data_IF_530061186210
#
_entry.id   IF_530061186210
#
_cell.length_a   1.000
_cell.length_b   1.000
_cell.length_c   1.000
_cell.angle_alpha   90.00
_cell.angle_beta   90.00
_cell.angle_gamma   90.00
#
_symmetry.space_group_name_H-M   'P 1'
#
loop_
_entity.id
_entity.type
_entity.pdbx_description
1 polymer ?
#
# COMPACT_ATOMS: atom_id res chain seq x y z
N UNK A 1 -11.54 -72.81 -49.28
CA UNK A 1 -12.42 -71.80 -48.35
C UNK A 1 -11.48 -70.75 -47.78
N UNK A 2 -11.60 -69.50 -48.22
CA UNK A 2 -11.06 -68.02 -47.97
C UNK A 2 -11.06 -67.48 -46.44
N UNK A 3 -9.92 -67.68 -45.45
CA UNK A 3 -9.46 -67.54 -44.05
C UNK A 3 -8.42 -67.17 -43.84
N UNK A 4 -7.42 -66.47 -44.47
CA UNK A 4 -5.86 -66.38 -43.78
C UNK A 4 -5.97 -64.59 -44.52
N UNK A 5 -6.44 -64.09 -44.85
CA UNK A 5 -5.69 -62.65 -45.67
C UNK A 5 -6.63 -61.54 -45.04
N UNK A 6 -7.25 -62.31 -44.33
CA UNK A 6 -8.87 -60.75 -43.80
C UNK A 6 -7.66 -60.23 -42.83
N UNK A 7 -6.87 -61.84 -41.53
CA UNK A 7 -6.43 -60.88 -40.37
C UNK A 7 -5.38 -59.80 -41.08
N UNK A 8 -4.65 -60.01 -41.86
CA UNK A 8 -3.20 -59.30 -42.36
C UNK A 8 -4.10 -57.89 -43.04
N UNK A 9 -4.53 -57.50 -43.72
CA UNK A 9 -5.89 -56.74 -44.14
C UNK A 9 -6.61 -55.92 -43.73
N UNK A 10 -7.21 -56.10 -41.94
CA UNK A 10 -7.31 -55.50 -40.99
C UNK A 10 -6.39 -55.19 -40.17
N UNK A 11 -5.65 -55.47 -40.04
CA UNK A 11 -4.25 -54.77 -39.39
C UNK A 11 -3.49 -53.73 -39.88
N UNK A 12 -3.53 -53.63 -41.26
CA UNK A 12 -2.87 -52.41 -41.83
C UNK A 12 -3.49 -51.74 -41.88
N UNK A 13 -4.94 -51.41 -42.13
CA UNK A 13 -5.82 -50.47 -42.02
C UNK A 13 -6.26 -49.95 -40.47
N UNK A 14 -6.16 -50.73 -39.39
CA UNK A 14 -6.26 -49.97 -38.35
C UNK A 14 -4.96 -49.30 -38.04
N UNK A 15 -3.69 -49.60 -38.48
CA UNK A 15 -2.37 -49.06 -38.24
C UNK A 15 -2.05 -47.41 -39.01
N UNK A 16 -3.01 -47.74 -40.04
CA UNK A 16 -3.12 -46.27 -40.88
C UNK A 16 -4.18 -44.88 -40.33
N UNK A 17 -4.66 -45.49 -39.34
CA UNK A 17 -5.25 -44.42 -38.89
C UNK A 17 -4.73 -44.21 -37.13
N UNK A 18 -3.83 -44.22 -37.01
CA UNK A 18 -3.63 -43.85 -35.58
C UNK A 18 -1.98 -42.49 -35.20
N UNK A 19 -1.83 -41.96 -36.12
CA UNK A 19 -1.14 -41.12 -36.32
C UNK A 19 -0.71 -40.00 -36.88
N UNK A 20 -1.99 -39.08 -36.74
CA UNK A 20 -2.15 -37.80 -36.43
C UNK A 20 -1.95 -37.38 -35.53
N UNK A 21 -0.55 -36.81 -34.86
CA UNK A 21 -0.04 -36.45 -34.27
C UNK A 21 -0.25 -34.93 -34.79
N UNK A 22 -0.93 -34.11 -33.81
CA UNK A 22 -0.41 -32.73 -33.76
C UNK A 22 0.47 -32.35 -34.38
N UNK A 23 1.15 -31.48 -35.32
CA UNK A 23 2.16 -31.10 -35.51
C UNK A 23 2.26 -29.89 -34.90
N UNK A 24 3.18 -29.12 -34.40
CA UNK A 24 3.08 -28.02 -33.83
C UNK A 24 3.09 -26.81 -35.23
N UNK A 25 2.21 -26.28 -35.59
CA UNK A 25 2.10 -24.99 -36.54
C UNK A 25 2.99 -24.38 -36.86
N UNK A 26 3.77 -24.70 -37.89
CA UNK A 26 5.52 -24.25 -37.97
C UNK A 26 5.11 -22.25 -37.84
N UNK A 27 4.29 -21.91 -38.15
CA UNK A 27 4.39 -20.32 -38.55
C UNK A 27 3.10 -19.69 -37.48
N UNK A 28 2.65 -20.62 -36.21
CA UNK A 28 1.43 -19.19 -35.40
C UNK A 28 1.88 -17.89 -35.42
N UNK A 29 1.58 -17.35 -36.55
CA UNK A 29 1.88 -15.51 -36.31
C UNK A 29 0.60 -15.03 -35.33
N UNK A 30 1.36 -14.69 -34.15
CA UNK A 30 0.16 -14.34 -33.25
C UNK A 30 -0.48 -12.93 -33.68
N UNK A 31 -1.31 -12.87 -33.57
CA UNK A 31 -2.24 -10.90 -33.63
C UNK A 31 -1.01 -10.26 -32.68
N UNK A 32 -1.03 -8.99 -32.66
CA UNK A 32 -0.30 -8.09 -31.84
C UNK A 32 -0.87 -7.81 -30.57
N UNK A 33 0.14 -8.15 -29.73
CA UNK A 33 -0.83 -8.94 -27.97
C UNK A 33 -1.26 -9.48 -27.60
N UNK A 34 -1.11 -10.74 -28.52
CA UNK A 34 -1.13 -11.94 -28.25
C UNK A 34 -0.44 -13.28 -28.45
N UNK A 35 -0.41 -14.34 -27.38
CA UNK A 35 0.83 -15.37 -27.26
C UNK A 35 -0.05 -16.54 -27.05
N UNK A 36 -0.50 -17.36 -27.83
CA UNK A 36 -1.51 -18.60 -28.12
C UNK A 36 -2.97 -17.63 -27.68
N UNK A 37 -3.44 -18.28 -26.89
CA UNK A 37 -4.89 -18.00 -26.40
C UNK A 37 -5.07 -16.84 -25.36
N UNK A 38 -3.36 -16.30 -25.21
CA UNK A 38 -3.05 -15.62 -23.97
C UNK A 38 -3.19 -14.12 -24.66
N UNK A 39 -3.77 -13.22 -23.84
CA UNK A 39 -3.55 -11.46 -24.35
C UNK A 39 -2.52 -11.29 -23.63
N UNK A 40 -1.70 -10.67 -24.20
CA UNK A 40 -0.66 -9.54 -23.23
C UNK A 40 -1.47 -8.31 -22.75
N UNK A 41 -1.64 -8.10 -21.57
CA UNK A 41 -1.83 -6.59 -21.10
C UNK A 41 -0.70 -5.53 -20.73
N UNK A 42 -1.04 -4.53 -20.57
CA UNK A 42 -0.18 -3.57 -20.02
C UNK A 42 -1.32 -2.66 -18.95
N UNK A 43 -0.32 -2.76 -17.43
CA UNK A 43 -1.08 -2.75 -16.91
C UNK A 43 -0.90 -0.64 -16.47
N UNK A 44 -1.82 -0.21 -15.82
CA UNK A 44 -1.43 1.28 -15.65
C UNK A 44 -0.10 1.29 -14.43
N UNK A 45 0.72 2.36 -14.17
CA UNK A 45 1.22 2.94 -13.45
C UNK A 45 0.82 4.36 -13.29
N UNK A 46 0.53 4.23 -11.69
CA UNK A 46 -0.13 5.90 -11.57
C UNK A 46 1.40 6.41 -10.65
N UNK A 47 1.64 7.75 -10.75
CA UNK A 47 2.87 8.08 -10.09
C UNK A 47 2.02 9.59 -9.37
N UNK A 48 2.59 9.59 -8.32
CA UNK A 48 2.18 10.72 -7.16
C UNK A 48 2.73 11.96 -7.71
N UNK A 49 2.42 13.11 -8.22
CA UNK A 49 3.35 14.34 -8.19
C UNK A 49 3.44 14.66 -6.51
N UNK A 50 4.74 15.50 -6.45
CA UNK A 50 4.92 15.95 -5.64
C UNK A 50 5.44 14.97 -4.00
N UNK A 51 4.87 15.09 -2.69
CA UNK A 51 5.38 14.05 -1.51
C UNK A 51 3.82 13.33 -1.96
N UNK A 52 3.65 12.17 -0.68
CA UNK A 52 3.25 11.40 -0.58
C UNK A 52 2.11 11.70 1.06
N UNK A 53 3.12 12.17 1.91
CA UNK A 53 2.11 12.79 2.92
C UNK A 53 2.87 14.88 2.70
N UNK A 54 1.12 14.91 2.96
CA UNK A 54 1.03 16.53 2.73
C UNK A 54 0.59 17.25 4.27
N UNK A 55 1.01 18.08 5.03
CA UNK A 55 1.00 18.50 6.44
C UNK A 55 0.28 20.05 6.06
N UNK A 56 -0.57 20.27 6.70
CA UNK A 56 -1.59 21.39 6.70
C UNK A 56 -1.92 21.41 8.44
N UNK A 57 -1.55 23.07 8.26
CA UNK A 57 -2.48 23.45 9.48
C UNK A 57 -3.54 23.91 8.92
N UNK A 58 -4.47 23.08 10.31
CA UNK A 58 -6.05 23.67 10.02
C UNK A 58 -6.32 25.34 9.68
N UNK A 59 -7.24 24.99 8.70
CA UNK A 59 -7.83 26.12 8.25
C UNK A 59 -6.96 26.20 7.00
N UNK A 60 -6.13 25.89 6.68
CA UNK A 60 -5.22 26.00 5.19
C UNK A 60 -6.14 25.19 3.27
N UNK A 61 -6.40 25.91 2.97
CA UNK A 61 -6.28 24.96 1.81
C UNK A 61 -5.59 23.97 1.43
N UNK A 62 -6.38 23.28 1.22
CA UNK A 62 -5.59 22.16 0.03
C UNK A 62 -5.27 22.23 -0.92
N UNK A 63 -4.50 22.09 -2.00
CA UNK A 63 -4.32 22.25 -3.63
C UNK A 63 -3.85 20.20 -3.44
N UNK A 64 -4.25 19.52 -4.00
CA UNK A 64 -3.87 18.91 -4.85
C UNK A 64 -2.56 18.83 -6.11
N UNK A 65 -1.59 18.44 -5.88
CA UNK A 65 -0.39 17.85 -7.11
C UNK A 65 -0.99 17.29 -7.60
N UNK A 66 -1.85 15.76 -7.89
CA UNK A 66 -2.22 15.30 -8.37
C UNK A 66 -1.21 14.14 -8.79
N UNK A 67 -1.69 13.12 -10.00
CA UNK A 67 -0.57 12.45 -10.24
C UNK A 67 -0.10 12.32 -11.95
N UNK A 68 0.57 11.56 -12.45
CA UNK A 68 0.56 10.95 -13.77
C UNK A 68 0.08 9.37 -13.52
N UNK A 69 -1.27 9.42 -14.77
CA UNK A 69 -1.41 7.53 -14.96
C UNK A 69 -1.31 7.12 -16.78
N UNK A 70 -0.29 6.25 -16.71
CA UNK A 70 0.20 5.53 -18.21
C UNK A 70 0.02 3.88 -18.21
N UNK A 71 -0.30 3.82 -19.04
CA UNK A 71 -0.52 2.47 -20.13
C UNK A 71 0.71 2.41 -21.00
N UNK A 72 1.70 1.97 -20.62
CA UNK A 72 2.64 1.84 -21.50
C UNK A 72 3.41 3.96 -21.73
N UNK A 73 2.92 4.20 -22.78
CA UNK A 73 3.34 5.47 -23.70
C UNK A 73 1.93 6.80 -22.91
N UNK A 74 0.62 5.52 -23.41
CA UNK A 74 -0.65 5.98 -23.13
C UNK A 74 -1.32 6.91 -22.42
N UNK A 75 -1.49 8.07 -21.98
CA UNK A 75 -1.71 8.72 -21.07
C UNK A 75 -3.71 8.33 -20.17
N UNK A 76 -3.60 7.91 -19.47
CA UNK A 76 -4.97 7.71 -18.36
C UNK A 76 -5.84 9.10 -17.68
N UNK A 77 -6.71 8.81 -18.19
CA UNK A 77 -7.38 10.13 -16.70
C UNK A 77 -7.55 9.40 -15.32
N UNK A 78 -6.76 9.53 -13.78
CA UNK A 78 -7.10 8.80 -12.89
C UNK A 78 -8.51 9.23 -12.86
N UNK A 79 -9.23 8.16 -11.59
CA UNK A 79 -10.31 8.10 -11.04
C UNK A 79 -9.50 9.12 -9.89
N UNK A 80 -10.15 10.18 -9.28
CA UNK A 80 -9.89 10.58 -7.59
C UNK A 80 -10.91 10.65 -7.01
N UNK A 81 -11.02 10.05 -5.61
CA UNK A 81 -11.44 9.45 -4.56
C UNK A 81 -11.27 10.33 -2.99
N UNK A 82 -12.22 10.67 -2.10
CA UNK A 82 -11.78 10.75 -1.03
C UNK A 82 -11.74 12.48 -1.55
N UNK A 83 -11.97 12.65 0.45
CA UNK A 83 -11.74 14.31 0.45
C UNK A 83 -10.52 15.13 1.80
N UNK A 84 -10.55 16.06 1.83
CA UNK A 84 -9.87 16.87 2.83
C UNK A 84 -10.77 17.64 3.21
N UNK A 85 -11.21 17.63 5.23
CA UNK A 85 -12.13 18.87 5.80
C UNK A 85 -10.22 19.77 6.31
N UNK A 86 -10.12 20.18 5.81
CA UNK A 86 -9.06 21.21 6.67
C UNK A 86 -9.41 22.23 7.48
N UNK A 87 -11.05 22.32 7.85
CA UNK A 87 -11.03 22.34 9.10
C UNK A 87 -11.26 21.77 10.41
N UNK A 88 -10.95 20.37 9.94
CA UNK A 88 -11.02 19.55 11.04
C UNK A 88 -9.26 19.03 11.27
N UNK A 89 -8.67 18.87 12.29
CA UNK A 89 -7.27 18.13 12.59
C UNK A 89 -7.96 16.10 12.20
N UNK A 90 -7.60 15.92 11.26
CA UNK A 90 -7.07 14.54 11.38
C UNK A 90 -6.13 13.86 9.82
N UNK A 91 -6.46 13.07 9.99
CA UNK A 91 -5.73 12.54 8.67
C UNK A 91 -6.40 11.74 7.61
N UNK A 92 -6.51 12.47 6.51
CA UNK A 92 -7.50 12.28 5.18
C UNK A 92 -6.49 11.59 4.26
N UNK A 93 -6.66 10.25 3.38
CA UNK A 93 -6.63 9.88 2.16
C UNK A 93 -7.02 10.28 0.86
N UNK A 94 -6.00 10.82 -0.33
CA UNK A 94 -7.18 11.04 -1.43
C UNK A 94 -6.56 9.55 -2.54
N UNK A 95 -7.16 9.06 -2.62
CA UNK A 95 -7.14 7.71 -4.07
C UNK A 95 -7.11 8.17 -5.23
N UNK A 96 -6.00 7.70 -5.56
CA UNK A 96 -5.99 7.88 -7.45
C UNK A 96 -6.06 6.72 -8.16
N UNK A 97 -6.66 6.28 -9.05
CA UNK A 97 -6.82 4.97 -9.40
C UNK A 97 -7.19 5.07 -10.84
N UNK A 98 -6.18 4.46 -11.50
CA UNK A 98 -6.15 4.20 -13.21
C UNK A 98 -6.78 2.99 -13.76
N UNK A 99 -7.58 2.78 -14.29
CA UNK A 99 -7.89 1.90 -15.24
C UNK A 99 -7.30 1.39 -16.25
N UNK A 100 -6.80 0.54 -17.09
CA UNK A 100 -6.49 0.33 -18.09
C UNK A 100 -7.52 -0.18 -19.16
N UNK A 101 -7.24 -0.10 -20.57
CA UNK A 101 -8.09 -0.64 -21.82
C UNK A 101 -8.84 -2.26 -21.30
N UNK A 102 -7.97 -3.00 -21.03
CA UNK A 102 -8.56 -4.47 -20.30
C UNK A 102 -9.18 -4.52 -19.11
N UNK A 103 -9.79 -3.19 -18.62
CA UNK A 103 -10.15 -3.83 -16.79
C UNK A 103 -9.83 -3.43 -15.86
N UNK A 104 -7.94 -3.58 -15.91
CA UNK A 104 -7.30 -3.62 -14.55
C UNK A 104 -6.76 -2.46 -14.07
N UNK A 105 -7.29 -2.79 -12.95
CA UNK A 105 -6.72 -0.98 -12.25
C UNK A 105 -5.17 -1.37 -11.87
N UNK A 106 -4.82 0.53 -11.26
CA UNK A 106 -3.77 0.77 -11.01
C UNK A 106 -4.29 1.86 -9.45
N UNK A 107 -3.72 1.71 -8.74
CA UNK A 107 -3.90 3.03 -7.65
C UNK A 107 -2.71 3.20 -6.79
N UNK A 108 -3.09 4.79 -6.40
CA UNK A 108 -1.47 5.32 -5.54
C UNK A 108 -2.68 5.76 -4.93
N UNK A 109 -1.80 6.27 -3.42
CA UNK A 109 -2.73 6.98 -2.15
C UNK A 109 -1.78 8.22 -1.97
N UNK A 110 -2.26 9.39 -1.45
CA UNK A 110 -2.00 10.57 -0.94
C UNK A 110 -2.81 10.78 0.40
N UNK A 111 -1.49 11.24 1.48
CA UNK A 111 -2.20 11.06 2.88
C UNK A 111 -2.05 12.57 2.88
N UNK A 112 -2.96 13.03 3.44
CA UNK A 112 -3.12 14.64 4.16
C UNK A 112 -3.04 15.09 5.53
N UNK A 113 -2.52 15.48 6.35
CA UNK A 113 -2.40 15.51 7.92
C UNK A 113 -2.75 16.90 8.49
N UNK A 114 -4.13 17.13 8.76
CA UNK A 114 -4.24 18.57 8.81
C UNK A 114 -4.71 18.25 10.29
N UNK A 115 -3.33 19.23 11.17
CA UNK A 115 -3.00 19.43 12.45
C UNK A 115 -3.81 20.84 13.03
N UNK A 116 -3.99 20.58 14.19
CA UNK A 116 -3.67 21.48 15.40
C UNK A 116 -3.29 21.49 16.50
N UNK A 117 -2.26 22.36 16.32
CA UNK A 117 -1.52 22.16 17.82
C UNK A 117 -1.19 23.19 18.00
N UNK A 118 -1.62 23.15 20.33
CA UNK A 118 -1.12 24.32 20.95
C UNK A 118 0.47 24.47 20.88
N UNK A 119 1.06 25.41 21.52
CA UNK A 119 2.15 26.34 21.65
C UNK A 119 3.01 25.18 22.46
N UNK A 120 2.65 24.40 23.17
CA UNK A 120 3.53 23.60 24.23
C UNK A 120 3.80 22.37 23.25
N UNK A 121 2.60 21.87 22.40
CA UNK A 121 3.24 21.07 21.11
C UNK A 121 4.22 21.15 20.26
N UNK A 122 4.66 22.52 19.98
CA UNK A 122 5.60 22.99 19.15
C UNK A 122 6.70 22.75 19.68
N UNK A 123 7.15 23.40 21.56
CA UNK A 123 8.02 23.09 22.07
C UNK A 123 8.44 21.72 21.98
N UNK A 124 7.89 20.52 22.17
CA UNK A 124 8.61 19.19 22.88
C UNK A 124 9.02 18.73 21.29
N UNK A 125 9.80 17.89 21.00
CA UNK A 125 10.35 17.49 20.07
C UNK A 125 11.13 15.76 20.17
N UNK A 126 9.74 15.33 19.41
CA UNK A 126 9.86 13.72 19.76
C UNK A 126 10.02 12.82 18.74
N UNK A 127 11.20 13.45 17.81
CA UNK A 127 11.84 12.60 16.95
C UNK A 127 13.01 12.03 17.45
N UNK A 128 13.12 10.74 16.59
CA UNK A 128 14.43 10.08 17.27
C UNK A 128 13.77 8.36 17.35
N UNK A 129 14.96 7.81 17.39
CA UNK A 129 14.49 6.44 17.46
C UNK A 129 14.31 5.90 19.18
N UNK A 130 13.01 4.51 19.10
CA UNK A 130 12.43 4.43 20.36
C UNK A 130 12.55 2.67 20.26
N UNK A 131 13.11 2.53 21.33
CA UNK A 131 13.52 0.58 21.55
C UNK A 131 12.28 0.26 21.99
N UNK A 132 11.64 -0.99 21.95
CA UNK A 132 10.68 -1.56 22.36
C UNK A 132 10.90 -2.60 23.30
N UNK A 133 10.82 -2.45 24.81
CA UNK A 133 11.37 -3.15 26.06
C UNK A 133 11.58 -4.22 25.20
N UNK A 134 10.73 -5.08 25.36
CA UNK A 134 10.04 -6.68 24.98
C UNK A 134 10.91 -7.20 24.03
N UNK A 135 11.41 -6.89 22.88
CA UNK A 135 11.75 -7.38 21.79
C UNK A 135 13.04 -6.73 20.75
N UNK A 136 13.64 -5.52 21.55
CA UNK A 136 14.00 -4.57 20.92
C UNK A 136 14.48 -4.15 19.32
N UNK A 137 12.67 -4.34 19.06
CA UNK A 137 12.62 -3.48 17.64
C UNK A 137 11.92 -2.25 17.86
N UNK A 138 12.68 -1.40 16.77
CA UNK A 138 12.41 -0.29 16.68
C UNK A 138 11.58 0.71 16.26
N UNK A 139 11.04 1.44 16.98
CA UNK A 139 9.69 2.18 16.15
C UNK A 139 10.64 3.61 15.59
N UNK A 140 10.61 4.50 14.64
CA UNK A 140 11.73 5.67 14.23
C UNK A 140 10.68 6.96 14.04
N UNK A 141 10.48 8.02 14.86
CA UNK A 141 9.59 8.99 14.94
C UNK A 141 10.52 10.22 13.42
N UNK A 142 9.84 11.03 12.92
CA UNK A 142 10.33 11.58 11.78
C UNK A 142 9.43 12.48 12.30
N UNK A 143 10.37 14.04 13.09
CA UNK A 143 9.30 15.43 12.31
C UNK A 143 8.62 15.69 11.17
N UNK A 144 7.33 16.04 10.93
CA UNK A 144 7.02 16.28 9.68
C UNK A 144 6.98 18.04 10.09
N UNK A 145 6.18 18.25 10.83
CA UNK A 145 5.16 19.88 11.03
C UNK A 145 5.22 19.55 13.19
N UNK A 146 5.38 20.91 13.43
CA UNK A 146 4.71 20.73 15.09
C UNK A 146 3.47 20.22 15.28
N UNK A 147 4.11 19.35 16.17
CA UNK A 147 3.20 18.00 16.78
C UNK A 147 2.91 17.00 15.81
N UNK A 148 3.22 16.61 14.78
CA UNK A 148 3.34 16.04 13.68
C UNK A 148 4.42 15.12 13.45
N UNK A 149 4.03 13.78 13.65
CA UNK A 149 5.42 12.94 13.12
C UNK A 149 4.94 11.98 12.08
N UNK A 150 5.81 11.46 11.08
CA UNK A 150 5.60 10.08 10.80
C UNK A 150 6.78 9.27 11.42
N UNK A 151 6.16 7.83 12.24
CA UNK A 151 6.44 6.65 12.78
C UNK A 151 6.67 5.64 11.69
N UNK A 152 7.84 5.26 12.11
CA UNK A 152 7.88 3.67 11.37
C UNK A 152 7.87 2.86 12.40
N UNK A 153 6.94 1.88 11.70
CA UNK A 153 7.22 0.61 12.69
C UNK A 153 6.20 0.72 14.00
N UNK A 154 5.18 1.33 14.03
CA UNK A 154 4.99 1.71 15.28
C UNK A 154 4.49 1.32 16.07
N UNK A 155 4.25 -0.45 15.94
CA UNK A 155 3.89 -1.23 16.78
C UNK A 155 5.22 -2.32 17.56
N UNK A 156 6.83 -1.63 17.13
CA UNK A 156 7.62 -2.73 17.33
C UNK A 156 7.76 -4.19 17.02
N UNK A 157 7.20 -4.38 15.61
CA UNK A 157 7.27 -5.84 14.79
C UNK A 157 8.03 -6.05 14.14
N UNK A 158 8.67 -7.39 14.14
CA UNK A 158 10.26 -7.58 13.88
C UNK A 158 9.79 -7.51 12.10
N UNK A 159 10.55 -7.30 11.39
CA UNK A 159 10.42 -6.86 10.34
C UNK A 159 9.44 -5.62 9.43
N UNK A 160 8.72 -5.23 10.36
CA UNK A 160 7.50 -4.47 9.73
C UNK A 160 7.88 -3.08 9.40
N UNK A 161 7.72 -2.46 8.55
CA UNK A 161 8.57 -1.01 7.97
C UNK A 161 6.65 -0.61 7.63
N UNK A 162 5.26 -0.69 8.23
CA UNK A 162 4.89 0.00 8.77
C UNK A 162 4.68 1.24 8.71
N UNK A 163 4.37 2.34 8.09
CA UNK A 163 4.60 3.83 8.76
C UNK A 163 3.36 4.54 8.84
N UNK A 164 3.02 5.25 9.45
CA UNK A 164 1.69 6.02 10.46
C UNK A 164 2.26 7.58 10.89
N UNK A 165 0.86 8.08 10.76
CA UNK A 165 0.78 10.11 10.56
C UNK A 165 0.49 9.75 12.43
N UNK A 166 1.25 10.16 13.50
CA UNK A 166 1.19 10.89 14.71
C UNK A 166 0.72 12.41 14.83
N UNK A 167 -0.14 12.22 16.15
CA UNK A 167 -0.73 13.71 16.10
C UNK A 167 0.11 13.80 17.81
N UNK A 168 0.57 15.29 18.33
CA UNK A 168 0.99 15.75 19.69
C UNK A 168 0.11 17.15 19.44
N UNK A 169 -1.21 16.77 20.73
CA UNK A 169 -2.15 18.06 20.10
C UNK A 169 -1.38 19.03 21.31
N UNK A 170 -0.94 18.59 22.57
CA UNK A 170 -1.19 19.37 24.48
C UNK A 170 0.33 19.34 24.47
N UNK A 171 1.26 18.66 23.42
CA UNK A 171 2.82 18.65 24.14
C UNK A 171 3.56 17.13 25.08
N UNK A 172 2.30 16.34 25.55
CA UNK A 172 2.10 15.18 25.75
C UNK A 172 1.33 14.23 25.52
N UNK A 173 0.01 14.55 25.14
CA UNK A 173 -1.17 13.39 24.11
C UNK A 173 -0.71 13.40 22.98
N UNK A 174 0.13 12.12 22.59
CA UNK A 174 0.34 11.25 21.81
C UNK A 174 -1.03 10.69 20.75
N UNK A 175 -1.40 10.50 19.73
CA UNK A 175 -1.84 9.41 19.11
C UNK A 175 -1.79 9.35 17.58
N UNK A 176 -2.41 7.73 17.13
CA UNK A 176 -2.36 7.35 15.76
C UNK A 176 -3.96 7.93 15.52
N UNK A 177 -4.17 9.22 15.24
CA UNK A 177 -5.44 9.12 14.14
C UNK A 177 -6.08 8.03 13.26
N UNK A 178 -7.24 7.28 13.02
CA UNK A 178 -7.86 6.56 12.27
C UNK A 178 -7.40 6.78 10.78
N UNK A 179 -6.40 6.15 10.00
CA UNK A 179 -5.86 6.60 8.89
C UNK A 179 -5.60 4.98 8.29
N UNK A 180 -5.16 5.65 6.46
CA UNK A 180 -4.53 4.47 6.23
C UNK A 180 -3.26 4.79 6.22
N UNK A 181 -2.42 3.30 7.16
CA UNK A 181 -0.79 3.21 7.17
C UNK A 181 0.04 3.16 5.96
N UNK A 182 1.03 2.97 5.33
CA UNK A 182 1.94 2.98 4.36
C UNK A 182 1.69 1.59 3.53
N UNK A 183 1.69 0.30 4.63
CA UNK A 183 0.72 -0.56 3.31
C UNK A 183 -1.10 -0.53 3.12
N UNK A 184 -1.78 0.14 3.60
CA UNK A 184 -2.96 0.33 3.10
C UNK A 184 -4.00 0.01 4.05
N UNK A 185 -3.33 -0.14 5.46
CA UNK A 185 -4.39 -1.30 6.27
C UNK A 185 -4.71 -0.25 7.12
N UNK A 186 -6.20 -0.28 7.39
CA UNK A 186 -6.61 0.65 8.37
C UNK A 186 -6.31 0.43 10.17
N UNK A 187 -4.80 1.47 10.73
CA UNK A 187 -4.36 1.80 11.60
C UNK A 187 -4.95 3.23 12.68
N UNK A 188 -5.26 2.77 13.67
CA UNK A 188 -5.07 3.66 14.55
C UNK A 188 -4.28 3.24 16.26
N UNK A 189 -4.58 4.00 17.17
CA UNK A 189 -3.80 3.76 19.06
C UNK A 189 -5.09 3.76 19.46
N UNK A 190 -5.02 3.08 20.93
CA UNK A 190 -5.57 3.33 21.87
C UNK A 190 -4.73 2.96 22.83
N UNK A 191 -5.06 3.90 24.35
CA UNK A 191 -4.53 4.09 25.76
C UNK A 191 -2.48 4.60 25.04
N UNK A 192 -3.33 5.73 24.92
CA UNK A 192 -1.93 6.07 24.86
C UNK A 192 -1.34 6.92 25.70
N UNK A 193 -0.31 6.67 25.91
CA UNK A 193 0.95 7.85 26.95
C UNK A 193 1.79 8.30 26.44
N UNK A 194 2.47 9.08 26.81
CA UNK A 194 4.06 9.75 26.67
C UNK A 194 4.38 10.21 28.10
N UNK A 195 5.83 9.77 28.12
CA UNK A 195 6.44 10.68 29.91
C UNK A 195 7.62 11.29 29.06
N UNK A 196 7.93 12.66 29.20
CA UNK A 196 8.76 13.70 29.14
C UNK A 196 10.02 13.15 29.62
N UNK A 197 9.67 13.11 31.38
CA UNK A 197 10.90 12.42 32.25
C UNK A 197 11.48 11.03 31.56
N UNK A 198 10.92 10.17 30.96
CA UNK A 198 11.95 9.50 30.71
C UNK A 198 11.68 8.68 29.17
N UNK A 199 11.40 9.95 28.19
CA UNK A 199 11.41 9.96 27.00
C UNK A 199 10.99 8.86 26.16
N UNK A 200 9.38 7.93 27.24
CA UNK A 200 9.33 6.83 27.00
C UNK A 200 7.49 7.25 26.27
N UNK A 201 6.94 6.34 25.22
CA UNK A 201 5.89 6.32 24.98
C UNK A 201 5.09 4.66 24.86
N UNK A 202 3.78 4.63 25.02
CA UNK A 202 3.00 3.37 24.67
C UNK A 202 1.70 3.71 24.36
N UNK A 203 1.85 2.46 23.76
CA UNK A 203 0.09 2.43 23.04
C UNK A 203 -0.07 1.14 22.77
N UNK A 204 -1.90 0.60 22.68
CA UNK A 204 -1.99 -0.36 21.79
C UNK A 204 -2.40 0.35 20.34
N UNK A 205 -1.89 -0.65 19.15
CA UNK A 205 -1.94 -0.45 17.98
C UNK A 205 -3.42 -1.33 17.76
N UNK A 206 -4.54 -0.43 17.10
CA UNK A 206 -5.74 -0.78 16.61
C UNK A 206 -5.46 -1.27 15.03
N UNK A 207 -4.81 -2.35 14.29
CA UNK A 207 -4.68 -2.52 13.22
C UNK A 207 -4.84 -4.26 13.01
N UNK A 208 -5.62 -4.97 11.96
CA UNK A 208 -5.87 -5.96 12.03
C UNK A 208 -4.49 -7.47 12.31
N UNK A 209 -3.05 -6.84 11.64
CA UNK A 209 -2.16 -7.60 11.83
C UNK A 209 -1.47 -7.34 13.45
N UNK A 210 -1.52 -6.47 14.00
CA UNK A 210 -1.65 -6.66 15.59
C UNK A 210 -2.90 -6.37 17.35
N UNK A 211 -2.35 -7.27 17.92
CA UNK A 211 -2.76 -8.26 18.55
C UNK A 211 -3.13 -6.94 19.67
N UNK A 212 -3.89 -6.70 20.86
CA UNK A 212 -4.26 -5.84 21.63
C UNK A 212 -3.39 -5.52 22.73
N UNK A 213 -2.13 -6.09 22.78
CA UNK A 213 -1.60 -6.12 24.39
C UNK A 213 -0.91 -4.15 23.73
N UNK A 214 -0.29 -3.44 25.18
CA UNK A 214 0.11 -2.75 25.16
C UNK A 214 1.47 -2.41 25.19
N UNK A 215 2.18 -1.74 23.99
CA UNK A 215 3.52 -1.93 23.44
C UNK A 215 4.32 -0.17 24.07
N UNK A 216 5.01 -0.68 24.87
CA UNK A 216 6.02 0.42 25.75
C UNK A 216 7.53 0.44 24.78
N UNK A 217 7.78 1.91 24.45
CA UNK A 217 9.16 2.23 23.95
C UNK A 217 9.92 3.22 24.61
N UNK A 218 11.17 2.97 25.15
CA UNK A 218 11.77 4.35 25.42
C UNK A 218 13.37 4.94 23.86
N UNK A 219 12.72 5.94 23.98
CA UNK A 219 14.28 6.77 23.51
C UNK A 219 15.48 6.49 23.45
N UNK A 220 16.18 6.05 22.83
CA UNK A 220 17.64 5.90 22.56
C UNK A 220 18.54 7.55 22.41
#
# INVERSE_FOLDING_TARGET
MMKKNIAILGLVVILGLTFSSCEKEPSFNYPDGKVGISKVTVYPIVTLKGERVIVLVKGTAFVDPGVTALEGTNSLTPVVTGSVDVNTAGVYTITYTATNKDGFPAATSRTVAVYDTMADAAANDFSGSYVRGSNGQVAVWTKLAPGVYSVVNPGGAVGASLSVIVFNQTGTSIKIPQQNASDGTSTSSANESYSLATSSFSWVINNPGYGPSLRSFVKQ
#
